data_IF_866399742488
#
_entry.id   IF_866399742488
#
_cell.length_a   1.000
_cell.length_b   1.000
_cell.length_c   1.000
_cell.angle_alpha   90.00
_cell.angle_beta   90.00
_cell.angle_gamma   90.00
#
_symmetry.space_group_name_H-M   'P 1'
#
loop_
_entity.id
_entity.type
_entity.pdbx_description
1 polymer ?
#
# COMPACT_ATOMS: atom_id res chain seq x y z
N UNK A 1 32.17 -41.39 -2.61
CA UNK A 1 30.95 -40.90 -3.02
C UNK A 1 30.29 -40.26 -1.96
N UNK A 2 30.55 -39.89 -0.84
CA UNK A 2 30.30 -39.72 -0.04
C UNK A 2 30.83 -37.69 0.37
N UNK A 3 31.16 -37.18 -0.69
CA UNK A 3 32.15 -35.93 -0.81
C UNK A 3 31.24 -35.35 -1.68
N UNK A 4 30.61 -35.98 -2.43
CA UNK A 4 29.54 -34.96 -3.43
C UNK A 4 28.15 -34.68 -2.20
N UNK A 5 27.91 -35.25 -1.50
CA UNK A 5 27.16 -35.21 -0.53
C UNK A 5 27.26 -34.13 0.61
N UNK A 6 28.30 -34.04 0.86
CA UNK A 6 28.67 -32.77 1.39
C UNK A 6 28.68 -31.34 0.96
N UNK A 7 29.27 -31.54 -0.34
CA UNK A 7 29.02 -30.42 -0.82
C UNK A 7 27.30 -29.74 -1.72
N UNK A 8 26.70 -30.66 -1.75
CA UNK A 8 25.16 -30.71 -1.59
C UNK A 8 24.52 -29.92 -0.04
N UNK A 9 24.89 -30.55 0.65
CA UNK A 9 24.65 -30.45 2.09
C UNK A 9 24.93 -28.72 2.34
N UNK A 10 26.19 -28.35 2.18
CA UNK A 10 26.52 -27.20 1.98
C UNK A 10 26.10 -25.90 1.60
N UNK A 11 25.86 -26.09 0.29
CA UNK A 11 24.94 -25.72 -1.00
C UNK A 11 23.51 -25.43 0.11
N UNK A 12 23.14 -26.00 0.40
CA UNK A 12 21.43 -25.71 1.05
C UNK A 12 21.67 -25.50 2.12
N UNK A 13 22.84 -25.38 3.08
CA UNK A 13 23.09 -24.03 3.98
C UNK A 13 22.98 -22.94 3.53
N UNK A 14 23.32 -22.90 2.71
CA UNK A 14 24.08 -21.39 2.02
C UNK A 14 22.91 -20.61 1.82
N UNK A 15 21.55 -21.26 1.08
CA UNK A 15 20.51 -20.77 0.22
C UNK A 15 19.30 -20.15 1.22
N UNK A 16 19.44 -19.93 3.01
CA UNK A 16 18.79 -19.79 3.71
C UNK A 16 18.95 -18.31 4.18
N UNK A 17 20.41 -17.74 3.95
CA UNK A 17 20.69 -16.40 3.83
C UNK A 17 19.76 -15.52 3.36
N UNK A 18 18.04 -16.26 2.28
CA UNK A 18 17.88 -15.17 1.32
C UNK A 18 16.56 -13.98 2.02
N UNK A 19 17.13 -12.99 2.49
CA UNK A 19 16.54 -11.86 2.63
C UNK A 19 15.72 -11.67 3.83
N UNK A 20 15.90 -11.00 4.47
CA UNK A 20 15.45 -10.06 5.32
C UNK A 20 16.38 -8.99 5.41
N UNK A 21 16.53 -8.04 4.25
CA UNK A 21 16.52 -6.88 4.74
C UNK A 21 16.86 -5.69 6.16
N UNK A 22 17.68 -5.54 6.97
CA UNK A 22 17.87 -4.78 7.93
C UNK A 22 16.87 -3.57 8.15
N UNK A 23 16.64 -3.00 6.95
CA UNK A 23 16.59 -1.38 6.50
C UNK A 23 14.86 -1.50 6.59
N UNK A 24 14.58 -2.74 6.10
CA UNK A 24 12.76 -3.00 5.68
C UNK A 24 11.92 -3.10 6.87
N UNK A 25 12.78 -3.75 7.73
CA UNK A 25 12.02 -4.47 9.22
C UNK A 25 12.22 -2.86 10.12
N UNK A 26 13.31 -2.21 10.25
CA UNK A 26 12.72 -0.82 11.05
C UNK A 26 12.12 0.52 10.43
N UNK A 27 11.99 0.09 9.11
CA UNK A 27 11.16 0.64 8.26
C UNK A 27 9.36 0.67 8.25
N UNK A 28 9.08 -0.88 8.80
CA UNK A 28 8.20 -1.89 9.18
C UNK A 28 7.80 -1.01 10.77
N UNK A 29 8.82 -1.39 11.63
CA UNK A 29 9.05 -0.61 13.61
C UNK A 29 8.20 0.67 13.49
N UNK A 30 8.69 1.46 12.67
CA UNK A 30 8.94 2.96 12.32
C UNK A 30 7.41 2.97 11.96
N UNK A 31 6.92 2.39 11.05
CA UNK A 31 5.46 3.08 10.95
C UNK A 31 4.82 2.46 11.85
N UNK A 32 5.00 1.34 12.52
CA UNK A 32 3.69 0.65 13.46
C UNK A 32 3.83 1.68 14.85
N UNK A 33 4.51 2.61 15.02
CA UNK A 33 4.92 3.35 16.00
C UNK A 33 4.26 4.38 15.75
N UNK A 34 4.69 5.15 14.17
CA UNK A 34 3.98 6.18 14.07
C UNK A 34 2.06 6.11 13.62
N UNK A 35 1.94 4.86 13.56
CA UNK A 35 0.15 4.34 13.18
C UNK A 35 -0.26 4.38 14.50
N UNK A 36 0.53 4.02 15.65
CA UNK A 36 -0.14 3.89 17.30
C UNK A 36 -0.09 5.52 17.93
N UNK A 37 0.81 6.26 17.59
CA UNK A 37 1.18 7.68 18.20
C UNK A 37 -0.11 8.58 16.99
N UNK A 38 -0.47 7.87 16.01
CA UNK A 38 -1.54 8.48 15.33
C UNK A 38 -3.04 8.68 15.74
N UNK A 39 -3.14 7.32 16.21
CA UNK A 39 -4.39 6.50 16.71
C UNK A 39 -4.65 7.58 18.05
N UNK A 40 -3.70 7.32 18.89
CA UNK A 40 -3.69 8.46 20.41
C UNK A 40 -3.69 9.92 20.41
N UNK A 41 -3.11 10.45 19.12
CA UNK A 41 -3.23 12.30 19.14
C UNK A 41 -4.53 12.22 18.42
N UNK A 42 -4.60 12.56 17.27
CA UNK A 42 -5.77 12.16 16.47
C UNK A 42 -6.89 11.37 16.41
N UNK A 43 -7.35 11.30 18.00
CA UNK A 43 -8.72 10.61 18.29
C UNK A 43 -9.82 11.53 17.22
N UNK A 44 -10.75 11.28 16.76
CA UNK A 44 -11.87 11.76 15.63
C UNK A 44 -11.39 12.38 14.32
N UNK A 45 -10.25 12.26 13.85
CA UNK A 45 -9.77 13.30 12.71
C UNK A 45 -9.64 12.26 11.46
N UNK A 46 -10.82 12.13 10.98
CA UNK A 46 -10.97 10.79 9.34
C UNK A 46 -10.87 12.32 8.06
N UNK A 47 -9.91 10.79 7.50
CA UNK A 47 -10.13 11.42 6.16
C UNK A 47 -10.24 10.08 5.01
N UNK A 48 -10.86 10.56 3.57
CA UNK A 48 -11.00 9.39 2.81
C UNK A 48 -9.39 8.94 2.12
N UNK A 49 -8.75 7.66 1.85
CA UNK A 49 -7.76 7.34 1.35
C UNK A 49 -7.14 6.45 0.32
N UNK A 50 -6.90 6.65 -0.69
CA UNK A 50 -6.60 6.02 -2.08
C UNK A 50 -5.09 5.37 -1.73
N UNK A 51 -5.43 3.51 -2.36
CA UNK A 51 -4.48 3.14 -1.89
C UNK A 51 -4.68 2.38 -3.55
N UNK A 52 -2.93 2.62 -4.17
CA UNK A 52 -2.77 1.80 -5.22
C UNK A 52 -2.15 1.13 -5.47
N UNK A 53 -2.27 -0.31 -6.11
CA UNK A 53 -0.90 -1.02 -6.44
C UNK A 53 -0.38 -0.56 -8.19
N UNK A 54 1.17 -0.68 -7.84
CA UNK A 54 1.97 -0.51 -9.40
C UNK A 54 1.53 -1.01 -10.34
N UNK A 55 1.36 -0.13 -11.58
CA UNK A 55 0.80 -0.10 -13.14
C UNK A 55 1.44 -0.61 -13.94
N UNK A 56 2.79 -1.60 -12.94
CA UNK A 56 3.63 -2.10 -14.39
C UNK A 56 3.02 -3.26 -14.18
N UNK A 57 2.84 -3.60 -15.88
CA UNK A 57 2.20 -4.59 -16.50
C UNK A 57 0.96 -4.53 -16.34
N UNK A 58 0.12 -3.41 -16.36
CA UNK A 58 -1.36 -3.09 -16.51
C UNK A 58 -2.46 -3.67 -15.08
N UNK A 59 -1.87 -4.40 -14.62
CA UNK A 59 -2.38 -5.63 -13.22
C UNK A 59 -2.74 -4.75 -12.17
N UNK A 60 -2.36 -3.11 -11.72
CA UNK A 60 -3.04 -2.49 -11.19
C UNK A 60 -4.11 -2.70 -10.80
N UNK A 61 -4.29 -1.74 -9.23
CA UNK A 61 -5.68 -1.71 -8.97
C UNK A 61 -5.59 -0.38 -8.21
N UNK A 62 -6.93 0.23 -7.64
CA UNK A 62 -6.88 1.04 -7.02
C UNK A 62 -8.32 1.13 -5.74
N UNK A 63 -8.25 1.40 -4.46
CA UNK A 63 -8.88 1.01 -3.70
C UNK A 63 -9.12 2.51 -2.72
N UNK A 64 -10.52 2.85 -2.54
CA UNK A 64 -10.64 4.41 -1.86
C UNK A 64 -11.63 3.75 -0.66
N UNK A 65 -10.76 4.27 0.45
CA UNK A 65 -11.43 3.73 2.00
C UNK A 65 -11.89 4.80 2.53
N UNK A 66 -13.29 5.57 2.74
CA UNK A 66 -13.90 6.14 3.77
C UNK A 66 -13.54 6.61 4.67
N UNK A 67 -13.30 7.68 5.77
CA UNK A 67 -13.59 7.30 7.14
C UNK A 67 -12.05 6.53 7.50
N UNK A 68 -11.55 6.72 7.16
CA UNK A 68 -10.24 6.36 8.04
C UNK A 68 -9.36 7.51 8.89
N UNK A 69 -8.79 7.48 9.85
CA UNK A 69 -7.23 8.01 10.68
C UNK A 69 -7.15 8.71 9.91
N UNK A 70 -6.80 10.14 9.61
CA UNK A 70 -5.74 10.70 8.77
C UNK A 70 -4.47 10.05 9.01
N UNK A 71 -3.78 9.64 10.07
CA UNK A 71 -2.01 9.34 10.05
C UNK A 71 -1.89 7.40 9.67
N UNK A 72 -3.51 6.74 9.65
CA UNK A 72 -3.17 5.20 8.95
C UNK A 72 -3.74 5.48 7.76
N UNK A 73 -3.68 6.62 6.85
CA UNK A 73 -3.62 6.58 5.38
C UNK A 73 -2.28 6.61 4.88
N UNK A 74 -0.99 7.00 5.57
CA UNK A 74 0.38 6.93 5.25
C UNK A 74 0.74 5.11 4.61
N UNK A 75 0.74 4.87 2.90
CA UNK A 75 1.25 3.86 2.64
C UNK A 75 2.85 3.30 2.99
N UNK A 76 2.73 1.81 3.05
CA UNK A 76 4.23 1.76 3.14
C UNK A 76 5.00 2.65 2.31
N UNK A 77 6.30 2.71 3.04
CA UNK A 77 7.21 3.63 2.56
C UNK A 77 8.06 3.32 1.07
N UNK A 78 8.13 1.60 1.07
CA UNK A 78 8.46 0.82 0.64
C UNK A 78 7.81 -0.43 0.18
N UNK A 79 7.24 -0.92 -1.10
CA UNK A 79 6.53 -2.08 -1.81
C UNK A 79 5.60 -1.19 -3.04
N UNK A 80 5.37 -2.68 -3.30
CA UNK A 80 4.02 -2.46 -4.99
C UNK A 80 3.29 -1.63 -5.03
N UNK A 81 3.14 -0.69 -3.92
CA UNK A 81 1.44 -0.38 -3.44
C UNK A 81 1.96 0.86 -2.61
N UNK A 82 2.15 2.26 -3.14
CA UNK A 82 2.06 3.48 -2.34
C UNK A 82 0.95 4.00 -2.28
N UNK A 83 0.36 4.68 -1.63
CA UNK A 83 -0.91 5.64 -1.15
C UNK A 83 -0.42 6.88 -0.14
N UNK A 84 -0.78 7.43 -0.82
CA UNK A 84 -0.55 8.77 0.20
C UNK A 84 -1.44 10.03 0.54
N UNK A 85 -2.73 10.15 -0.36
CA UNK A 85 -3.61 11.10 -0.41
C UNK A 85 -4.92 11.21 0.52
N UNK A 86 -4.61 11.36 1.48
CA UNK A 86 -5.78 11.84 2.36
C UNK A 86 -6.44 13.51 1.93
N UNK A 87 -5.90 13.69 0.70
CA UNK A 87 -6.57 15.15 0.24
C UNK A 87 -7.46 15.29 -0.85
N UNK A 88 -8.15 14.17 -1.25
CA UNK A 88 -9.42 14.01 -2.42
C UNK A 88 -10.04 13.04 -1.48
N UNK A 89 -11.75 13.49 -1.94
CA UNK A 89 -12.44 12.54 -1.50
C UNK A 89 -13.19 11.13 -2.34
N UNK A 90 -13.63 10.12 -1.74
CA UNK A 90 -13.56 9.13 -2.84
C UNK A 90 -15.15 9.58 -3.21
N UNK A 91 -15.94 10.22 -2.64
CA UNK A 91 -16.76 10.64 -3.43
C UNK A 91 -16.27 11.41 -4.68
N UNK A 92 -15.23 12.59 -4.72
CA UNK A 92 -15.01 13.28 -5.63
C UNK A 92 -14.24 12.59 -7.07
N UNK A 93 -13.26 11.43 -6.11
CA UNK A 93 -12.74 10.22 -7.14
C UNK A 93 -14.17 9.57 -8.08
N UNK A 94 -14.55 8.71 -7.11
CA UNK A 94 -15.67 8.24 -8.18
C UNK A 94 -16.66 8.85 -9.10
N UNK A 95 -17.08 9.92 -8.93
CA UNK A 95 -18.13 10.62 -9.47
C UNK A 95 -16.88 11.35 -10.79
N UNK A 96 -15.59 11.30 -10.53
CA UNK A 96 -14.23 12.16 -12.01
C UNK A 96 -14.41 10.80 -12.81
N UNK A 97 -14.93 9.55 -12.64
CA UNK A 97 -15.25 8.77 -14.46
C UNK A 97 -14.61 7.42 -13.30
N UNK A 98 -14.80 6.30 -14.24
CA UNK A 98 -13.99 5.01 -14.33
C UNK A 98 -15.43 4.16 -13.66
N UNK A 99 -14.64 2.73 -13.27
CA UNK A 99 -15.92 1.75 -13.20
C UNK A 99 -15.52 1.18 -12.05
N UNK A 100 -16.51 1.59 -10.25
CA UNK A 100 -15.32 1.51 -9.25
C UNK A 100 -16.71 0.17 -8.79
N UNK A 101 -16.37 -0.77 -8.05
CA UNK A 101 -17.12 -1.64 -7.29
C UNK A 101 -17.06 -0.92 -5.87
N UNK A 102 -18.01 -1.16 -5.56
CA UNK A 102 -18.35 -0.51 -4.08
C UNK A 102 -18.81 -1.63 -2.94
N UNK A 103 -18.07 -1.65 -1.77
CA UNK A 103 -18.48 -2.74 -0.69
C UNK A 103 -19.58 -2.36 0.33
N UNK A 104 -20.08 -2.92 0.66
CA UNK A 104 -21.20 -2.84 1.80
C UNK A 104 -21.08 -1.81 2.83
N UNK A 105 -19.37 -1.41 3.30
CA UNK A 105 -19.38 -0.25 4.11
C UNK A 105 -18.85 1.02 3.61
N UNK A 106 -18.82 1.14 1.78
CA UNK A 106 -18.75 2.18 0.76
C UNK A 106 -17.66 2.62 0.70
N UNK A 107 -16.36 1.68 0.89
CA UNK A 107 -15.19 1.76 0.11
C UNK A 107 -15.53 1.16 -1.54
N UNK A 108 -14.74 1.95 -2.22
CA UNK A 108 -14.83 1.45 -3.62
C UNK A 108 -13.38 1.30 -4.13
N UNK A 109 -13.42 0.15 -5.48
CA UNK A 109 -12.53 -0.27 -5.51
C UNK A 109 -12.81 -0.45 -7.25
N UNK A 110 -11.23 -0.51 -7.80
CA UNK A 110 -11.19 -0.57 -9.26
C UNK A 110 -9.96 -0.92 -10.15
N UNK A 111 -9.87 -1.46 -10.86
CA UNK A 111 -8.86 -1.82 -11.60
C UNK A 111 -8.28 -1.13 -12.96
N UNK A 112 -6.96 -1.57 -12.90
CA UNK A 112 -6.03 -0.30 -13.49
C UNK A 112 -6.54 -0.29 -15.22
N UNK A 113 -7.63 -1.16 -16.00
CA UNK A 113 -8.67 -0.69 -16.92
C UNK A 113 -9.56 0.04 -16.79
N UNK A 114 -10.11 0.35 -15.61
CA UNK A 114 -11.47 0.74 -14.44
C UNK A 114 -11.58 2.11 -14.13
N UNK A 115 -10.10 2.11 -13.38
CA UNK A 115 -9.89 3.79 -12.62
C UNK A 115 -9.57 4.43 -13.22
N UNK A 116 -9.62 5.75 -12.98
CA UNK A 116 -9.33 6.78 -13.69
C UNK A 116 -8.36 7.09 -13.19
N UNK A 117 -7.48 8.18 -13.88
CA UNK A 117 -6.19 8.21 -14.12
C UNK A 117 -5.85 8.98 -12.36
N UNK A 118 -6.83 9.93 -12.03
CA UNK A 118 -7.03 10.95 -10.88
C UNK A 118 -6.96 9.73 -9.92
N UNK A 119 -7.24 8.57 -10.28
CA UNK A 119 -7.14 7.46 -8.68
C UNK A 119 -5.84 7.50 -8.47
N UNK A 120 -4.66 6.88 -9.30
CA UNK A 120 -3.64 6.89 -9.33
C UNK A 120 -2.53 8.35 -9.01
N UNK A 121 -2.84 8.81 -9.50
CA UNK A 121 -2.49 10.32 -9.35
C UNK A 121 -2.48 10.57 -7.93
N UNK A 122 -3.73 10.48 -7.22
CA UNK A 122 -4.23 10.24 -5.76
C UNK A 122 -3.04 9.58 -4.68
N UNK A 123 -2.53 8.64 -5.32
CA UNK A 123 -1.90 7.82 -4.99
C UNK A 123 -1.19 8.03 -4.71
N UNK A 124 -0.12 8.17 -5.50
CA UNK A 124 1.31 8.10 -6.21
C UNK A 124 2.37 9.90 -5.79
N UNK A 125 1.22 11.15 -6.08
CA UNK A 125 1.66 12.01 -5.53
C UNK A 125 1.88 12.70 -4.16
N UNK A 126 2.83 13.47 -3.97
CA UNK A 126 2.24 14.46 -2.59
C UNK A 126 1.11 15.52 -2.33
N UNK A 127 0.64 15.95 -3.58
CA UNK A 127 -0.31 16.87 -3.26
C UNK A 127 -1.96 15.74 -3.68
N UNK A 128 -1.81 14.18 -4.21
CA UNK A 128 -3.21 14.22 -4.62
C UNK A 128 -4.13 14.50 -5.83
N UNK A 129 -3.34 15.21 -6.60
CA UNK A 129 -3.76 15.72 -7.82
C UNK A 129 -2.54 15.70 -9.09
#
# INVERSE_FOLDING_TARGET
>A
MIYKYIILLLFLLASIDCTSNPQTEKDREANQKQTLLSLIVNKGVTADCVYCSNTQAFQGSCSCYTNIPVLTCQGLPNGNGKSNSYKISCADLVSGGGIWTQDRAGNSSCTYLTCPPEAYRAAFTAEGR
#
